data_IF_191462584091
#
_entry.id   IF_191462584091
#
_cell.length_a   1.000
_cell.length_b   1.000
_cell.length_c   1.000
_cell.angle_alpha   90.00
_cell.angle_beta   90.00
_cell.angle_gamma   90.00
#
_symmetry.space_group_name_H-M   'P 1'
#
loop_
_entity.id
_entity.type
_entity.pdbx_description
1 polymer ?
#
# COMPACT_ATOMS: atom_id res chain seq x y z
N UNK A 1 -4.14 -55.38 -24.86
CA UNK A 1 -4.66 -55.58 -24.19
C UNK A 1 -5.43 -54.31 -23.56
N UNK A 2 -7.06 -53.86 -23.55
CA UNK A 2 -7.02 -52.23 -24.23
C UNK A 2 -6.98 -51.18 -22.86
N UNK A 3 -6.60 -50.14 -22.98
CA UNK A 3 -6.12 -49.06 -21.97
C UNK A 3 -7.85 -48.51 -21.90
N UNK A 4 -8.74 -48.64 -21.02
CA UNK A 4 -9.84 -47.62 -20.76
C UNK A 4 -9.59 -46.69 -20.37
N UNK A 5 -10.14 -45.48 -21.08
CA UNK A 5 -9.93 -43.98 -21.03
C UNK A 5 -10.87 -44.07 -20.31
N UNK A 6 -11.30 -43.68 -19.21
CA UNK A 6 -12.42 -42.89 -18.79
C UNK A 6 -12.72 -41.01 -18.44
N UNK A 7 -13.72 -41.22 -20.10
CA UNK A 7 -13.88 -39.84 -20.54
C UNK A 7 -15.20 -39.38 -19.20
N UNK A 8 -14.97 -38.39 -18.55
CA UNK A 8 -16.04 -37.85 -17.51
C UNK A 8 -16.67 -36.89 -18.56
N UNK A 9 -17.57 -36.98 -18.96
CA UNK A 9 -18.93 -35.68 -19.93
C UNK A 9 -19.30 -34.97 -18.89
N UNK A 10 -19.00 -33.98 -18.90
CA UNK A 10 -19.63 -32.85 -18.10
C UNK A 10 -20.67 -32.01 -18.72
N UNK A 11 -22.15 -32.19 -18.36
CA UNK A 11 -22.85 -31.59 -18.94
C UNK A 11 -22.70 -30.23 -19.52
N UNK A 12 -23.26 -29.64 -20.24
CA UNK A 12 -22.96 -27.63 -20.44
C UNK A 12 -24.16 -27.05 -19.49
N UNK A 13 -24.26 -26.87 -18.13
CA UNK A 13 -25.20 -25.99 -17.40
C UNK A 13 -24.36 -24.55 -17.37
N UNK A 14 -24.79 -23.65 -18.28
CA UNK A 14 -24.10 -22.42 -18.63
C UNK A 14 -24.31 -21.26 -17.09
N UNK A 15 -25.19 -21.61 -16.07
CA UNK A 15 -24.79 -20.97 -15.09
C UNK A 15 -23.70 -21.06 -14.03
N UNK A 16 -23.06 -22.18 -14.23
CA UNK A 16 -22.32 -22.66 -13.03
C UNK A 16 -20.69 -21.76 -13.77
N UNK A 17 -20.69 -21.45 -14.79
CA UNK A 17 -19.37 -21.52 -15.14
C UNK A 17 -18.90 -20.03 -15.71
N UNK A 18 -19.46 -18.99 -14.73
CA UNK A 18 -19.81 -17.50 -14.26
C UNK A 18 -19.09 -17.67 -12.87
N UNK A 19 -19.38 -18.24 -11.94
CA UNK A 19 -18.99 -18.73 -10.90
C UNK A 19 -17.84 -19.12 -10.22
N UNK A 20 -17.49 -20.16 -10.81
CA UNK A 20 -15.79 -20.90 -11.05
C UNK A 20 -14.92 -19.90 -11.59
N UNK A 21 -15.34 -19.13 -12.89
CA UNK A 21 -14.55 -18.27 -13.50
C UNK A 21 -14.20 -17.12 -12.61
N UNK A 22 -15.05 -16.43 -11.90
CA UNK A 22 -14.64 -15.15 -10.80
C UNK A 22 -14.38 -15.79 -9.49
N UNK A 23 -14.47 -17.23 -9.24
CA UNK A 23 -13.27 -17.92 -7.73
C UNK A 23 -12.25 -17.73 -8.63
N UNK A 24 -11.74 -18.29 -9.33
CA UNK A 24 -11.00 -18.76 -9.74
C UNK A 24 -9.65 -17.15 -10.51
N UNK A 25 -10.42 -16.14 -10.93
CA UNK A 25 -9.44 -14.89 -11.02
C UNK A 25 -9.63 -14.13 -9.83
N UNK A 26 -10.56 -14.21 -9.05
CA UNK A 26 -10.24 -13.99 -7.24
C UNK A 26 -9.44 -14.73 -6.73
N UNK A 27 -8.90 -16.13 -7.02
CA UNK A 27 -7.90 -16.81 -6.42
C UNK A 27 -6.35 -16.41 -7.22
N UNK A 28 -6.50 -15.87 -8.23
CA UNK A 28 -5.35 -15.23 -9.04
C UNK A 28 -4.89 -13.95 -8.56
N UNK A 29 -5.80 -12.87 -7.93
CA UNK A 29 -5.37 -11.68 -7.67
C UNK A 29 -5.36 -11.92 -5.79
N UNK A 30 -4.91 -12.93 -5.84
CA UNK A 30 -4.83 -12.90 -4.34
C UNK A 30 -3.46 -13.82 -3.56
N UNK A 31 -2.28 -13.94 -5.18
CA UNK A 31 -0.97 -14.05 -4.89
C UNK A 31 -0.22 -12.85 -4.83
N UNK A 32 0.43 -12.38 -3.69
CA UNK A 32 0.81 -11.08 -3.10
C UNK A 32 2.36 -11.17 -3.76
N UNK A 33 2.77 -10.75 -5.22
CA UNK A 33 4.43 -10.84 -5.59
C UNK A 33 4.95 -10.43 -4.44
N UNK A 34 6.09 -11.34 -3.61
CA UNK A 34 7.07 -11.01 -2.33
C UNK A 34 7.58 -10.10 -2.77
N UNK A 35 7.47 -8.89 -2.39
CA UNK A 35 8.66 -7.45 -2.12
C UNK A 35 9.63 -8.08 -1.47
N UNK A 36 10.48 -7.90 -0.77
CA UNK A 36 11.12 -8.33 0.88
C UNK A 36 10.62 -7.05 1.63
N UNK A 37 10.40 -7.11 2.92
CA UNK A 37 10.92 -6.21 3.59
C UNK A 37 9.14 -5.13 4.33
N UNK A 38 8.34 -6.33 3.95
CA UNK A 38 7.10 -5.92 4.80
C UNK A 38 6.14 -7.34 5.02
N UNK A 39 5.87 -7.56 6.32
CA UNK A 39 5.46 -8.65 6.57
C UNK A 39 3.71 -8.74 5.94
N UNK A 40 3.36 -9.75 5.28
CA UNK A 40 1.76 -9.80 4.81
C UNK A 40 1.00 -10.48 5.59
N UNK A 41 -0.08 -10.18 6.35
CA UNK A 41 -0.78 -10.41 6.93
C UNK A 41 -1.61 -11.96 6.43
N UNK A 42 -1.08 -12.84 7.08
CA UNK A 42 -1.59 -14.57 6.90
C UNK A 42 -3.50 -14.37 6.83
N UNK A 43 -3.89 -14.86 5.55
CA UNK A 43 -4.96 -15.09 5.51
C UNK A 43 -5.16 -16.54 5.49
N UNK A 44 -5.51 -17.53 6.00
CA UNK A 44 -5.69 -19.00 6.14
C UNK A 44 -6.39 -19.22 7.45
N UNK A 45 -7.11 -19.90 7.89
CA UNK A 45 -7.55 -20.56 9.07
C UNK A 45 -6.79 -21.49 9.40
N UNK A 46 -5.74 -21.02 10.55
CA UNK A 46 -4.92 -21.43 11.19
C UNK A 46 -5.12 -21.75 12.37
N UNK A 47 -5.71 -22.61 13.30
CA UNK A 47 -5.95 -22.77 14.54
C UNK A 47 -4.60 -23.44 15.04
N UNK A 48 -3.86 -22.24 14.92
CA UNK A 48 -2.36 -22.38 15.74
C UNK A 48 -2.27 -21.98 17.76
N UNK A 49 -2.70 -22.81 18.09
CA UNK A 49 -2.36 -22.93 19.37
C UNK A 49 -1.17 -22.63 20.11
N UNK A 50 -0.70 -21.41 20.39
CA UNK A 50 0.96 -21.40 20.42
C UNK A 50 0.86 -21.71 22.28
N UNK A 51 0.90 -23.05 22.95
CA UNK A 51 0.86 -23.41 23.87
C UNK A 51 2.29 -22.58 24.31
N UNK A 52 2.50 -22.53 25.66
CA UNK A 52 3.95 -21.61 25.77
C UNK A 52 5.00 -23.03 26.52
N UNK A 53 6.17 -23.65 25.72
CA UNK A 53 7.11 -24.08 26.00
C UNK A 53 7.85 -24.23 27.30
N UNK A 54 7.03 -24.29 28.08
CA UNK A 54 8.19 -24.46 29.59
C UNK A 54 7.17 -25.78 30.34
N UNK A 55 8.10 -27.04 30.34
CA UNK A 55 7.77 -28.08 30.59
C UNK A 55 8.50 -28.20 31.60
N UNK A 56 7.89 -27.93 33.14
CA UNK A 56 8.53 -28.64 34.33
C UNK A 56 7.23 -29.28 35.39
N UNK A 57 8.00 -30.21 35.11
CA UNK A 57 7.25 -31.68 35.98
C UNK A 57 7.81 -31.41 37.16
N UNK A 58 7.23 -32.05 38.32
CA UNK A 58 5.58 -32.41 38.89
C UNK A 58 6.38 -32.05 40.63
N UNK A 59 5.16 -31.42 41.38
CA UNK A 59 5.24 -31.20 42.92
C UNK A 59 3.96 -32.04 42.97
N UNK A 60 3.86 -33.40 43.23
CA UNK A 60 3.01 -33.83 43.57
C UNK A 60 2.42 -33.67 44.84
N UNK A 61 1.33 -33.38 45.43
CA UNK A 61 0.62 -32.53 46.04
C UNK A 61 -1.18 -32.10 45.97
N UNK A 62 -1.54 -33.57 46.22
CA UNK A 62 -3.48 -33.49 47.00
C UNK A 62 -4.19 -32.47 46.07
N UNK A 63 -4.62 -33.47 45.55
CA UNK A 63 -6.54 -33.61 45.00
C UNK A 63 -6.89 -31.89 45.68
N UNK A 64 -7.58 -31.41 44.36
CA UNK A 64 -8.12 -30.11 44.56
C UNK A 64 -8.50 -29.96 43.18
N UNK A 65 -9.12 -30.41 41.75
CA UNK A 65 -9.45 -29.63 40.59
C UNK A 65 -9.43 -28.08 40.46
N UNK A 66 -9.00 -27.50 40.08
CA UNK A 66 -9.01 -26.17 39.98
C UNK A 66 -7.98 -25.44 39.04
N UNK A 67 -8.21 -25.98 37.26
CA UNK A 67 -7.11 -25.39 36.86
C UNK A 67 -7.89 -25.50 35.43
N UNK A 68 -9.11 -24.93 35.47
CA UNK A 68 -10.32 -24.79 34.37
C UNK A 68 -10.76 -23.15 34.11
N UNK A 69 -10.92 -22.73 35.22
CA UNK A 69 -11.91 -21.52 35.84
C UNK A 69 -11.43 -20.18 35.11
N UNK A 70 -10.35 -20.23 34.94
CA UNK A 70 -9.84 -18.51 34.73
C UNK A 70 -10.03 -18.37 33.10
N UNK A 71 -10.19 -19.23 31.58
CA UNK A 71 -11.08 -18.87 30.72
C UNK A 71 -12.43 -18.92 30.42
N UNK A 72 -12.96 -19.78 31.46
CA UNK A 72 -14.28 -19.62 31.34
C UNK A 72 -14.40 -18.75 31.99
N UNK A 73 -14.23 -18.25 32.97
CA UNK A 73 -14.89 -17.03 33.71
C UNK A 73 -14.80 -16.14 32.66
N UNK A 74 -13.54 -15.65 31.92
CA UNK A 74 -13.49 -14.34 31.12
C UNK A 74 -14.40 -14.37 30.06
N UNK A 75 -15.03 -15.68 29.47
CA UNK A 75 -15.92 -15.90 28.50
C UNK A 75 -17.10 -15.56 29.28
N UNK A 76 -17.75 -15.75 30.32
CA UNK A 76 -19.04 -15.44 30.83
C UNK A 76 -18.99 -14.14 31.65
N UNK A 77 -17.63 -13.34 31.94
CA UNK A 77 -17.58 -11.97 32.12
C UNK A 77 -17.74 -11.51 30.73
N UNK A 78 -17.38 -11.35 29.28
CA UNK A 78 -17.59 -10.83 28.41
C UNK A 78 -18.85 -10.64 27.88
N UNK A 79 -19.30 -8.99 27.66
CA UNK A 79 -20.40 -8.75 26.93
C UNK A 79 -20.67 -9.00 25.45
N UNK A 80 -22.13 -10.02 25.54
CA UNK A 80 -22.54 -10.17 24.07
C UNK A 80 -23.84 -9.65 24.20
N UNK A 81 -23.85 -9.27 22.77
CA UNK A 81 -24.86 -8.71 22.07
C UNK A 81 -26.23 -9.70 22.19
N UNK A 82 -27.29 -9.46 23.52
CA UNK A 82 -28.33 -10.26 23.63
C UNK A 82 -29.09 -10.90 22.46
N UNK A 83 -29.56 -10.07 21.11
CA UNK A 83 -29.89 -10.32 20.25
C UNK A 83 -29.76 -9.41 18.71
N UNK A 84 -29.68 -10.64 17.36
CA UNK A 84 -29.45 -10.27 16.26
C UNK A 84 -30.09 -8.70 16.33
N UNK A 85 -29.57 -7.68 15.61
CA UNK A 85 -30.36 -6.77 14.86
C UNK A 85 -30.92 -6.85 13.62
N UNK A 86 -32.00 -6.59 13.22
CA UNK A 86 -32.54 -7.02 11.95
C UNK A 86 -31.99 -6.03 10.68
N UNK A 87 -32.67 -6.06 9.44
CA UNK A 87 -31.94 -5.82 8.49
C UNK A 87 -32.47 -4.75 8.51
N UNK A 88 -33.56 -4.06 8.87
CA UNK A 88 -34.19 -2.57 8.74
C UNK A 88 -32.90 -1.94 9.40
N UNK A 89 -32.88 -2.03 11.27
CA UNK A 89 -31.94 -1.50 11.93
C UNK A 89 -30.75 -1.31 11.29
N UNK A 90 -29.80 -2.11 10.69
CA UNK A 90 -28.83 -2.12 10.17
C UNK A 90 -29.00 -1.11 8.87
N UNK A 91 -29.69 -1.29 7.95
CA UNK A 91 -29.89 -0.44 7.29
C UNK A 91 -29.60 1.39 7.38
N UNK A 92 -31.19 0.99 8.39
CA UNK A 92 -31.09 2.79 8.62
C UNK A 92 -29.33 2.97 9.76
N UNK A 93 -28.86 2.56 10.68
CA UNK A 93 -27.36 2.75 10.71
C UNK A 93 -26.51 2.83 9.99
N UNK A 94 -26.52 2.12 8.66
CA UNK A 94 -25.73 1.70 7.65
C UNK A 94 -25.49 3.31 6.63
N UNK A 95 -27.11 3.40 6.29
CA UNK A 95 -27.42 4.74 4.98
C UNK A 95 -27.42 5.96 5.74
N UNK A 96 -27.79 5.68 7.24
CA UNK A 96 -27.84 7.54 7.77
C UNK A 96 -26.59 8.54 6.90
N UNK A 97 -27.12 9.79 6.38
CA UNK A 97 -26.55 10.84 5.47
C UNK A 97 -25.22 10.83 6.43
N UNK A 98 -24.86 11.36 7.76
CA UNK A 98 -23.75 11.63 8.53
C UNK A 98 -22.85 10.13 7.82
N UNK A 99 -22.72 8.97 7.22
CA UNK A 99 -22.11 7.99 7.48
C UNK A 99 -21.77 7.90 5.45
N UNK A 100 -22.92 9.02 4.97
CA UNK A 100 -22.49 8.35 3.66
C UNK A 100 -21.66 9.65 3.36
N UNK A 101 -20.86 9.59 2.19
CA UNK A 101 -19.53 10.35 1.62
C UNK A 101 -19.92 11.17 1.58
N UNK A 102 -19.54 12.37 1.66
CA UNK A 102 -20.11 13.92 1.27
C UNK A 102 -19.41 14.16 -0.08
N UNK A 103 -20.29 14.83 -1.15
CA UNK A 103 -19.82 15.32 -1.77
C UNK A 103 -19.02 16.33 -2.41
N UNK A 104 -17.84 16.16 -2.49
CA UNK A 104 -16.75 17.43 -2.83
C UNK A 104 -16.79 18.27 -3.94
N UNK A 105 -16.98 19.72 -3.48
CA UNK A 105 -16.85 20.87 -4.82
C UNK A 105 -15.63 21.52 -4.93
N UNK A 106 -14.57 21.17 -4.28
CA UNK A 106 -13.21 21.86 -4.40
C UNK A 106 -12.55 21.29 -5.64
N UNK A 107 -12.93 20.51 -7.52
CA UNK A 107 -12.09 20.09 -7.87
C UNK A 107 -12.41 20.81 -8.93
N UNK A 108 -10.99 21.12 -9.20
CA UNK A 108 -10.87 22.40 -10.45
C UNK A 108 -10.04 22.04 -11.70
N UNK A 109 -9.82 22.41 -12.80
CA UNK A 109 -8.75 22.04 -13.88
C UNK A 109 -7.76 22.96 -13.69
N UNK A 110 -6.23 22.06 -14.24
CA UNK A 110 -5.33 22.77 -13.63
C UNK A 110 -4.98 23.78 -15.06
N UNK A 111 -4.51 24.93 -15.09
CA UNK A 111 -3.89 25.89 -16.30
C UNK A 111 -3.03 25.36 -17.14
N UNK A 112 -2.13 24.55 -16.45
CA UNK A 112 -0.80 24.13 -17.40
C UNK A 112 -1.12 22.74 -18.16
N UNK A 113 -1.80 21.80 -17.58
CA UNK A 113 -1.93 20.60 -18.09
C UNK A 113 -3.13 20.06 -18.15
N UNK A 114 -4.31 20.82 -17.65
CA UNK A 114 -5.72 20.42 -17.71
C UNK A 114 -6.28 19.50 -16.93
N UNK A 115 -5.19 19.16 -15.91
CA UNK A 115 -5.88 17.60 -15.49
C UNK A 115 -6.38 17.96 -14.46
N UNK A 116 -7.60 17.48 -13.66
CA UNK A 116 -7.68 17.91 -12.03
C UNK A 116 -7.18 17.97 -10.97
N UNK A 117 -7.41 19.08 -10.77
CA UNK A 117 -6.96 19.35 -9.18
C UNK A 117 -7.51 19.86 -7.89
N UNK A 118 -7.62 20.04 -6.82
CA UNK A 118 -7.66 20.84 -5.69
C UNK A 118 -7.53 21.80 -5.64
N UNK A 119 -8.26 22.67 -5.31
CA UNK A 119 -8.44 24.28 -5.29
C UNK A 119 -6.80 24.66 -4.43
N UNK A 120 -6.57 23.57 -2.91
CA UNK A 120 -5.73 24.08 -2.38
C UNK A 120 -4.58 23.35 -2.27
N UNK A 121 -4.68 22.90 -3.31
CA UNK A 121 -3.51 21.48 -3.54
C UNK A 121 -2.52 21.48 -5.07
N UNK A 122 -1.82 21.29 -4.89
CA UNK A 122 -0.77 21.51 -6.08
C UNK A 122 -1.10 20.65 -7.20
N UNK A 123 -1.10 20.48 -8.30
CA UNK A 123 -1.53 19.60 -8.97
C UNK A 123 -0.45 18.40 -9.34
N UNK A 124 -1.00 17.14 -9.21
CA UNK A 124 -0.32 16.26 -8.92
C UNK A 124 0.64 15.88 -10.14
N UNK A 125 0.01 15.82 -11.37
CA UNK A 125 0.83 15.58 -12.67
C UNK A 125 2.24 16.58 -12.86
N UNK A 126 1.46 18.07 -12.38
CA UNK A 126 2.68 19.06 -12.26
C UNK A 126 3.96 18.81 -11.48
N UNK A 127 3.35 18.40 -10.09
CA UNK A 127 4.36 18.08 -9.36
C UNK A 127 5.10 16.48 -9.05
N UNK A 128 4.29 15.65 -10.24
CA UNK A 128 5.41 14.72 -10.45
C UNK A 128 6.26 15.00 -11.62
N UNK A 129 6.27 15.72 -12.35
CA UNK A 129 7.07 15.96 -13.45
C UNK A 129 8.00 16.29 -12.64
N UNK A 130 8.30 17.64 -12.16
CA UNK A 130 9.27 18.39 -10.51
C UNK A 130 10.09 17.55 -9.98
N UNK A 131 9.38 16.30 -9.64
CA UNK A 131 9.65 15.53 -8.56
C UNK A 131 10.66 14.57 -9.18
N UNK A 132 10.67 14.36 -10.71
CA UNK A 132 11.50 13.35 -11.51
C UNK A 132 12.70 14.05 -11.56
N UNK A 133 12.32 14.81 -12.37
CA UNK A 133 13.82 16.04 -12.75
C UNK A 133 14.15 16.55 -11.41
N UNK A 134 13.74 16.25 -10.15
CA UNK A 134 14.99 16.98 -9.12
C UNK A 134 15.11 15.74 -8.52
N UNK A 135 14.82 14.73 -8.76
CA UNK A 135 15.11 13.23 -8.19
C UNK A 135 16.59 12.77 -8.86
N UNK A 136 16.53 13.47 -10.11
CA UNK A 136 17.63 13.10 -10.59
C UNK A 136 18.89 13.78 -10.68
N UNK A 137 18.22 15.53 -10.68
CA UNK A 137 19.62 16.63 -10.39
C UNK A 137 20.02 16.05 -8.66
N UNK A 138 19.35 15.05 -7.73
CA UNK A 138 20.12 14.77 -6.47
C UNK A 138 20.64 13.51 -6.63
N UNK A 139 20.66 12.58 -7.65
CA UNK A 139 21.28 11.27 -8.33
C UNK A 139 22.58 11.91 -9.23
N UNK A 140 22.78 13.17 -9.73
CA UNK A 140 24.26 13.62 -10.22
C UNK A 140 24.40 14.33 -8.89
N UNK A 141 23.81 15.27 -8.55
CA UNK A 141 24.93 15.32 -6.84
C UNK A 141 25.48 14.35 -6.27
N UNK A 142 24.85 13.17 -5.54
CA UNK A 142 25.28 12.30 -5.03
C UNK A 142 26.70 11.41 -6.13
N UNK A 143 26.39 11.21 -7.36
CA UNK A 143 27.71 11.09 -8.59
C UNK A 143 28.81 12.05 -7.88
N UNK A 144 28.60 12.87 -8.15
CA UNK A 144 29.61 14.05 -7.93
C UNK A 144 30.29 14.48 -6.31
N UNK A 145 29.11 13.89 -5.20
CA UNK A 145 30.01 13.79 -4.08
C UNK A 145 30.37 13.09 -3.85
N UNK A 146 30.37 11.93 -4.23
CA UNK A 146 30.62 10.39 -4.02
C UNK A 146 30.52 9.78 -2.31
N UNK A 147 30.65 10.47 -1.53
CA UNK A 147 30.44 9.88 0.11
C UNK A 147 29.48 10.83 0.21
N UNK A 148 28.67 9.97 1.45
CA UNK A 148 28.23 10.96 3.06
C UNK A 148 28.86 12.12 3.53
N UNK A 149 28.14 12.91 4.37
CA UNK A 149 28.52 14.45 4.61
C UNK A 149 29.48 15.08 3.58
N UNK A 150 29.53 15.06 2.86
CA UNK A 150 30.45 15.92 1.82
C UNK A 150 29.52 17.35 1.31
N UNK A 151 28.71 17.67 2.00
CA UNK A 151 28.38 18.80 1.87
C UNK A 151 28.72 20.43 1.22
N UNK A 152 29.03 20.61 0.65
CA UNK A 152 29.93 21.65 -0.04
C UNK A 152 29.52 22.89 0.56
N UNK A 153 30.47 23.84 0.93
CA UNK A 153 29.98 25.66 1.39
C UNK A 153 29.18 26.34 0.16
N UNK A 154 30.17 26.20 -1.24
CA UNK A 154 29.19 27.25 -2.31
C UNK A 154 28.15 26.63 -2.56
N UNK A 155 26.87 27.83 -3.77
CA UNK A 155 25.94 27.52 -3.97
C UNK A 155 26.26 26.22 -5.04
N UNK A 156 24.89 25.98 -5.75
CA UNK A 156 24.78 24.90 -6.88
C UNK A 156 23.42 25.82 -8.09
N UNK A 157 24.35 25.17 -9.18
CA UNK A 157 23.39 25.76 -10.50
C UNK A 157 23.55 24.44 -11.28
N UNK A 158 22.19 24.53 -12.39
CA UNK A 158 21.45 23.44 -12.70
C UNK A 158 22.08 23.90 -14.38
N UNK A 159 23.11 23.63 -14.73
CA UNK A 159 23.34 23.46 -16.59
C UNK A 159 22.76 22.35 -17.22
N UNK A 160 22.12 22.68 -18.24
CA UNK A 160 21.32 21.42 -19.35
C UNK A 160 21.98 21.92 -20.38
N UNK A 161 21.92 20.62 -21.09
CA UNK A 161 23.01 20.31 -22.31
C UNK A 161 22.38 21.35 -23.47
N UNK A 162 23.88 22.45 -24.09
CA UNK A 162 24.00 23.69 -24.77
C UNK A 162 24.43 24.74 -24.20
N UNK A 163 23.96 24.68 -22.59
CA UNK A 163 23.77 25.51 -22.01
C UNK A 163 25.47 26.50 -21.63
N UNK A 164 25.72 27.54 -21.15
CA UNK A 164 27.12 28.20 -20.91
C UNK A 164 26.64 28.45 -19.33
N UNK A 165 27.89 28.43 -18.42
CA UNK A 165 27.77 29.44 -17.25
C UNK A 165 27.88 30.76 -17.33
N UNK A 166 26.66 31.32 -16.84
CA UNK A 166 26.59 32.92 -16.97
C UNK A 166 27.77 33.25 -15.96
N UNK A 167 28.32 34.74 -15.84
CA UNK A 167 29.02 35.36 -15.73
C UNK A 167 28.49 35.46 -14.00
N UNK A 168 27.45 35.30 -13.77
CA UNK A 168 27.01 35.29 -11.77
C UNK A 168 27.38 34.26 -11.32
N UNK A 169 27.62 33.27 -12.11
CA UNK A 169 28.20 31.88 -11.99
C UNK A 169 28.80 31.64 -11.13
N UNK A 170 29.71 32.20 -11.88
CA UNK A 170 31.16 31.70 -11.66
C UNK A 170 31.37 31.63 -10.06
N UNK A 171 32.37 30.57 -9.74
CA UNK A 171 32.78 29.90 -8.55
C UNK A 171 31.40 29.07 -7.82
N UNK A 172 30.40 29.06 -8.38
CA UNK A 172 29.37 28.17 -7.79
C UNK A 172 29.90 26.84 -8.74
N UNK A 173 29.27 25.24 -7.83
CA UNK A 173 29.08 24.04 -8.18
C UNK A 173 28.22 23.54 -9.61
N UNK A 174 28.72 23.29 -10.38
CA UNK A 174 27.76 23.34 -11.73
C UNK A 174 27.66 20.98 -11.85
N UNK A 175 25.92 21.50 -11.70
CA UNK A 175 25.23 20.08 -11.89
C UNK A 175 24.67 19.61 -13.09
N UNK A 176 25.92 19.24 -14.16
CA UNK A 176 25.27 19.28 -16.01
C UNK A 176 24.25 18.05 -15.79
N UNK A 177 23.08 18.00 -17.12
CA UNK A 177 22.47 17.29 -16.88
C UNK A 177 22.22 17.24 -19.01
N UNK A 178 21.99 16.21 -18.53
CA UNK A 178 22.42 15.55 -20.54
C UNK A 178 20.85 15.50 -21.10
N UNK A 179 19.96 16.50 -20.30
CA UNK A 179 18.92 16.85 -21.08
C UNK A 179 18.53 18.62 -21.88
N UNK A 180 18.34 18.58 -22.87
CA UNK A 180 17.21 20.08 -22.65
C UNK A 180 16.23 20.34 -21.93
N UNK A 181 16.51 21.73 -21.43
CA UNK A 181 15.98 22.44 -20.91
C UNK A 181 14.25 22.41 -20.38
N UNK A 182 13.60 22.03 -19.48
CA UNK A 182 12.32 21.88 -19.80
C UNK A 182 11.71 23.31 -19.59
N UNK A 183 10.68 23.48 -20.59
CA UNK A 183 10.01 25.17 -20.43
C UNK A 183 9.70 26.17 -19.46
N UNK A 184 9.25 25.02 -18.08
CA UNK A 184 8.51 25.48 -17.28
C UNK A 184 9.98 25.56 -16.13
N UNK A 185 11.26 24.93 -16.51
CA UNK A 185 12.30 25.80 -15.66
C UNK A 185 12.98 26.94 -16.54
N UNK A 186 13.21 28.17 -15.87
CA UNK A 186 13.98 28.92 -16.16
C UNK A 186 14.98 29.27 -15.50
N UNK A 187 16.07 29.96 -16.97
CA UNK A 187 17.24 30.23 -15.81
C UNK A 187 16.67 31.57 -15.16
N UNK A 188 17.49 31.22 -13.87
CA UNK A 188 17.11 32.33 -13.01
C UNK A 188 19.05 33.20 -12.68
#
# INVERSE_FOLDING_TARGET
>A
MALAMLVLVVPPWPAARGLLRNYWERLLRKFPQNRPGFPSPLWGPALAVQGPAIFTEPANDTSGNKENSSLLDSIFWTAAPKSRRTIEVNRCRRRNPQKLIKVKNNIDVCPECGHLKQKHVLCAYCYEKVRKETAEIRRQIGKQEGDPFKAPTIETVVLYTGETPSEQDQGKRIIERDRKRPSWFTQN
#
